data_IF_560067645983
#
_entry.id   IF_560067645983
#
_cell.length_a   1.000
_cell.length_b   1.000
_cell.length_c   1.000
_cell.angle_alpha   90.00
_cell.angle_beta   90.00
_cell.angle_gamma   90.00
#
_symmetry.space_group_name_H-M   'P 1'
#
loop_
_entity.id
_entity.type
_entity.pdbx_description
1 polymer ?
#
# COMPACT_ATOMS: atom_id res chain seq x y z
N UNK A 1 11.97 11.32 -3.76
CA UNK A 1 10.53 11.03 -4.31
C UNK A 1 9.84 12.27 -3.49
N UNK A 2 9.96 12.36 -2.04
CA UNK A 2 8.97 13.47 -1.10
C UNK A 2 9.53 15.05 -1.98
N UNK A 3 10.31 15.19 -1.86
CA UNK A 3 10.65 16.58 -2.59
C UNK A 3 10.23 16.91 -3.87
N UNK A 4 10.42 16.10 -4.63
CA UNK A 4 9.22 16.44 -6.10
C UNK A 4 7.74 16.61 -5.95
N UNK A 5 7.19 15.82 -5.36
CA UNK A 5 5.71 15.82 -4.70
C UNK A 5 5.57 17.06 -3.77
N UNK A 6 6.03 17.74 -3.26
CA UNK A 6 6.01 18.79 -2.62
C UNK A 6 6.27 20.11 -3.81
N UNK A 7 7.18 20.07 -4.52
CA UNK A 7 7.50 20.90 -5.66
C UNK A 7 6.03 20.99 -6.44
N UNK A 8 5.67 19.71 -6.85
CA UNK A 8 4.53 19.80 -7.74
C UNK A 8 3.24 20.42 -7.15
N UNK A 9 3.54 20.04 -5.45
CA UNK A 9 2.11 20.78 -5.23
C UNK A 9 1.76 22.09 -5.07
N UNK A 10 3.27 22.92 -5.22
CA UNK A 10 3.12 24.14 -5.42
C UNK A 10 2.47 24.82 -6.61
N UNK A 11 1.92 24.28 -7.44
CA UNK A 11 1.91 23.98 -9.10
C UNK A 11 0.39 24.06 -8.98
N UNK A 12 -0.05 22.88 -8.46
CA UNK A 12 -1.29 22.47 -8.43
C UNK A 12 -2.00 21.33 -7.76
N UNK A 13 -2.81 20.77 -7.88
CA UNK A 13 -3.45 19.02 -7.60
C UNK A 13 -2.48 18.24 -8.24
N UNK A 14 -2.12 16.89 -7.77
CA UNK A 14 -1.30 16.01 -7.86
C UNK A 14 -2.55 15.19 -8.69
N UNK A 15 -2.26 14.88 -9.57
CA UNK A 15 -3.28 13.12 -10.36
C UNK A 15 -2.09 12.09 -10.20
N UNK A 16 -2.95 11.39 -11.12
CA UNK A 16 -2.26 9.54 -11.08
C UNK A 16 -1.16 9.99 -12.06
N UNK A 17 -1.05 10.69 -12.98
CA UNK A 17 -0.13 10.52 -13.97
C UNK A 17 1.02 11.61 -13.63
N UNK A 18 0.54 12.30 -12.49
CA UNK A 18 2.15 12.98 -11.88
C UNK A 18 3.00 12.11 -11.22
N UNK A 19 2.10 11.36 -10.24
CA UNK A 19 2.98 10.21 -9.46
C UNK A 19 3.47 9.26 -10.23
N UNK A 20 2.75 9.09 -11.13
CA UNK A 20 3.61 7.91 -12.24
C UNK A 20 4.56 8.42 -12.87
N UNK A 21 5.00 9.75 -13.25
CA UNK A 21 6.37 10.40 -13.14
C UNK A 21 7.26 10.01 -12.32
N UNK A 22 7.18 9.84 -11.25
CA UNK A 22 8.16 10.13 -10.17
C UNK A 22 8.35 8.50 -10.30
N UNK A 23 8.17 7.82 -10.79
CA UNK A 23 8.46 5.90 -10.92
C UNK A 23 8.17 5.60 -9.57
N UNK A 24 7.00 5.87 -8.74
CA UNK A 24 6.17 5.45 -7.98
C UNK A 24 5.80 4.05 -7.48
N UNK A 25 5.59 3.18 -7.20
CA UNK A 25 5.00 1.89 -6.99
C UNK A 25 3.83 2.40 -7.10
N UNK A 26 2.77 2.15 -8.39
CA UNK A 26 1.29 2.89 -8.29
C UNK A 26 0.30 2.15 -7.65
N UNK A 27 0.56 0.78 -7.81
CA UNK A 27 -0.17 -0.91 -7.11
C UNK A 27 -0.37 -0.30 -6.08
N UNK A 28 0.51 -0.08 -5.22
CA UNK A 28 1.09 -0.04 -3.38
C UNK A 28 0.43 0.93 -3.10
N UNK A 29 0.73 2.34 -4.15
CA UNK A 29 0.40 3.57 -3.24
C UNK A 29 -1.35 4.26 -3.70
N UNK A 30 -1.64 3.68 -4.60
CA UNK A 30 -3.31 4.13 -5.07
C UNK A 30 -4.20 3.83 -4.25
N UNK A 31 -4.22 2.34 -3.10
CA UNK A 31 -5.23 2.40 -2.25
C UNK A 31 -5.09 3.38 -0.99
N UNK A 32 -3.67 4.04 -0.69
CA UNK A 32 -3.61 4.96 0.76
C UNK A 32 -3.61 6.64 0.27
N UNK A 33 -4.07 7.03 -1.26
CA UNK A 33 -4.00 7.93 -1.62
C UNK A 33 -4.73 8.98 -1.96
N UNK A 34 -5.12 10.15 -1.66
CA UNK A 34 -6.40 10.72 -2.46
C UNK A 34 -5.53 11.71 -3.30
N UNK A 35 -6.31 11.85 -4.59
CA UNK A 35 -5.69 12.53 -5.66
C UNK A 35 -6.75 13.41 -6.50
N UNK A 36 -6.04 14.33 -7.09
CA UNK A 36 -7.06 15.07 -8.30
C UNK A 36 -8.37 14.45 -8.79
N UNK A 37 -8.17 13.11 -9.38
CA UNK A 37 -8.89 12.79 -10.12
C UNK A 37 -8.44 11.11 -9.38
N UNK A 38 -8.53 10.81 -8.40
CA UNK A 38 -8.64 9.43 -7.76
C UNK A 38 -8.70 9.93 -6.35
N UNK A 39 -9.63 8.80 -5.68
CA UNK A 39 -10.46 8.35 -4.29
C UNK A 39 -10.42 6.89 -4.10
N UNK A 40 -9.77 6.47 -3.07
CA UNK A 40 -9.50 5.46 -2.69
C UNK A 40 -10.98 4.48 -2.01
N UNK A 41 -11.99 5.47 -2.27
CA UNK A 41 -13.39 4.82 -1.66
C UNK A 41 -13.26 4.41 -0.13
N UNK A 42 -14.07 2.72 -0.43
CA UNK A 42 -14.30 2.33 1.04
C UNK A 42 -13.05 1.51 1.45
N UNK A 43 -11.86 1.28 0.22
CA UNK A 43 -11.16 0.01 0.49
C UNK A 43 -10.53 0.42 1.68
N UNK A 44 -10.50 1.28 2.38
CA UNK A 44 -9.80 1.44 3.76
C UNK A 44 -10.44 1.39 5.10
N UNK A 45 -11.87 1.36 4.89
CA UNK A 45 -12.91 1.38 5.90
C UNK A 45 -13.25 0.55 6.97
N UNK A 46 -12.86 -0.79 6.36
CA UNK A 46 -12.68 -2.08 7.09
C UNK A 46 -11.22 -2.88 7.35
N UNK A 47 -11.05 -2.57 8.92
CA UNK A 47 -9.48 -3.06 9.09
C UNK A 47 -9.41 -4.31 8.91
N UNK A 48 -10.58 -5.52 8.63
CA UNK A 48 -10.72 -6.97 8.23
C UNK A 48 -10.10 -7.33 7.17
N UNK A 49 -10.79 -6.54 6.32
CA UNK A 49 -10.36 -6.81 4.63
C UNK A 49 -9.01 -6.46 4.16
N UNK A 50 -8.51 -5.08 5.62
CA UNK A 50 -7.65 -4.60 5.15
C UNK A 50 -6.07 -5.55 5.48
N UNK A 51 -6.58 -5.77 6.56
CA UNK A 51 -5.54 -6.85 7.34
C UNK A 51 -5.38 -8.05 6.13
N UNK A 52 -6.57 -9.09 5.83
CA UNK A 52 -6.39 -9.59 4.83
C UNK A 52 -5.28 -9.56 3.42
N UNK A 53 -5.54 -8.68 3.09
CA UNK A 53 -4.81 -8.15 1.77
C UNK A 53 -3.41 -7.81 2.05
N UNK A 54 -3.00 -7.42 3.65
CA UNK A 54 -1.77 -6.80 3.51
C UNK A 54 -1.00 -7.43 4.73
N UNK A 55 -1.22 -8.22 4.86
CA UNK A 55 -0.90 -9.12 6.03
C UNK A 55 0.23 -10.44 5.61
N UNK A 56 0.99 -10.58 6.23
CA UNK A 56 1.81 -12.14 5.59
C UNK A 56 0.55 -13.05 5.40
N UNK A 57 1.11 -14.18 4.48
CA UNK A 57 0.40 -15.41 4.08
C UNK A 57 0.38 -16.01 6.11
N UNK A 58 -0.53 -16.15 6.71
CA UNK A 58 -0.47 -17.53 7.53
C UNK A 58 0.68 -18.39 7.77
N UNK A 59 1.39 -18.05 8.30
CA UNK A 59 2.49 -19.03 8.84
C UNK A 59 2.40 -20.15 9.55
N UNK A 60 1.89 -21.62 9.67
CA UNK A 60 1.92 -22.60 10.20
C UNK A 60 2.97 -22.62 10.93
N UNK A 61 2.94 -22.57 12.35
CA UNK A 61 4.50 -23.27 13.27
C UNK A 61 4.50 -24.30 13.22
N UNK A 62 5.94 -24.71 13.96
CA UNK A 62 6.30 -26.28 13.62
C UNK A 62 5.27 -27.07 15.00
N UNK A 63 4.93 -27.97 14.12
CA UNK A 63 3.67 -29.03 14.82
C UNK A 63 4.05 -29.82 15.64
N UNK A 64 5.65 -30.63 15.97
CA UNK A 64 6.22 -31.22 16.28
C UNK A 64 7.75 -30.71 16.89
N UNK A 65 8.26 -29.46 16.92
CA UNK A 65 9.80 -29.06 16.90
C UNK A 65 10.25 -30.74 17.44
N UNK A 66 10.44 -31.06 17.98
CA UNK A 66 11.22 -31.95 19.09
C UNK A 66 11.09 -33.84 18.18
N UNK A 67 10.23 -34.18 17.87
CA UNK A 67 9.70 -35.54 17.24
C UNK A 67 10.89 -35.77 16.63
N UNK A 68 12.09 -35.65 16.33
CA UNK A 68 12.93 -35.84 15.35
C UNK A 68 13.89 -36.31 16.17
N UNK A 69 14.27 -36.64 17.40
CA UNK A 69 15.15 -36.98 18.50
C UNK A 69 15.22 -38.19 18.86
N UNK A 70 14.62 -39.10 18.30
CA UNK A 70 14.00 -40.56 18.31
C UNK A 70 14.71 -41.39 17.10
#
# INVERSE_FOLDING_TARGET
NVKRVLMARRHGRLRVADVARLRAPMSKLLPFVELADHHPRKQLDDPATLRARLAPPPRQGALFPDAAAH
#
